data_IF_810866593935
#
_entry.id   IF_810866593935
#
_cell.length_a   1.000
_cell.length_b   1.000
_cell.length_c   1.000
_cell.angle_alpha   90.00
_cell.angle_beta   90.00
_cell.angle_gamma   90.00
#
_symmetry.space_group_name_H-M   'P 1'
#
loop_
_entity.id
_entity.type
_entity.pdbx_description
1 polymer ?
#
# COMPACT_ATOMS: atom_id res chain seq x y z
N UNK A 1 10.73 7.79 0.30
CA UNK A 1 9.82 7.56 -0.32
C UNK A 1 8.75 6.15 -0.64
N UNK A 2 7.57 6.38 -0.72
CA UNK A 2 6.95 4.69 -0.46
C UNK A 2 7.00 4.40 -2.02
N UNK A 3 7.57 2.93 -2.06
CA UNK A 3 7.52 1.86 -3.11
C UNK A 3 5.95 1.57 -3.52
N UNK A 4 5.69 1.55 -4.72
CA UNK A 4 4.73 1.20 -5.14
C UNK A 4 4.56 0.78 -6.76
N UNK A 5 3.23 -0.26 -6.65
CA UNK A 5 3.14 -0.88 -8.40
C UNK A 5 1.99 -0.30 -8.85
N UNK A 6 1.68 -0.21 -10.47
CA UNK A 6 0.50 0.36 -10.51
C UNK A 6 0.36 -0.19 -11.45
N UNK A 7 -1.11 -1.05 -11.80
CA UNK A 7 -1.13 -1.64 -13.20
C UNK A 7 -2.85 -1.46 -13.35
N UNK A 8 -3.29 -1.34 -15.13
CA UNK A 8 -4.40 -1.49 -15.10
C UNK A 8 -4.83 0.41 -16.31
N UNK A 9 -6.04 0.27 -15.91
CA UNK A 9 -6.54 1.64 -15.93
C UNK A 9 -8.13 1.48 -16.11
N UNK A 10 -9.03 2.29 -15.74
CA UNK A 10 -10.20 2.44 -14.74
C UNK A 10 -11.08 2.98 -13.77
N UNK A 11 -11.21 2.87 -13.20
CA UNK A 11 -11.60 3.15 -11.72
C UNK A 11 -10.46 3.13 -10.86
N UNK A 12 -10.25 3.63 -9.97
CA UNK A 12 -9.19 3.38 -8.78
C UNK A 12 -9.45 2.55 -7.68
N UNK A 13 -8.18 1.65 -7.35
CA UNK A 13 -8.13 0.50 -6.78
C UNK A 13 -6.60 0.21 -5.73
N UNK A 14 -7.11 0.37 -4.31
CA UNK A 14 -5.95 0.63 -3.27
C UNK A 14 -5.81 -0.73 -3.03
N UNK A 15 -5.18 -1.77 -2.66
CA UNK A 15 -4.93 -2.91 -1.96
C UNK A 15 -4.27 -2.66 -1.00
N UNK A 16 -4.63 -2.56 0.40
CA UNK A 16 -3.26 -2.48 1.88
C UNK A 16 -3.02 -3.85 2.45
N UNK A 17 -1.96 -4.17 2.31
CA UNK A 17 -1.47 -4.71 3.35
C UNK A 17 -1.81 -4.65 4.62
N UNK A 18 -1.73 -6.60 5.25
CA UNK A 18 -1.90 -6.21 6.74
C UNK A 18 -0.56 -5.46 7.56
N UNK A 19 -1.02 -5.65 9.00
CA UNK A 19 0.53 -5.09 9.63
C UNK A 19 1.45 -6.08 9.39
N UNK A 20 3.07 -5.73 8.75
CA UNK A 20 4.19 -6.15 8.41
C UNK A 20 3.90 -6.99 6.99
N UNK A 21 2.70 -6.60 6.26
CA UNK A 21 2.61 -7.40 5.38
C UNK A 21 3.26 -6.27 3.81
N UNK A 22 4.09 -7.07 3.32
CA UNK A 22 4.31 -6.54 1.87
C UNK A 22 3.43 -6.63 0.91
N UNK A 23 2.91 -5.63 -0.28
CA UNK A 23 1.88 -6.01 -0.71
C UNK A 23 2.08 -6.70 -1.82
N UNK A 24 2.77 -6.81 -2.81
CA UNK A 24 3.16 -7.91 -3.53
C UNK A 24 2.94 -9.63 -3.08
N UNK A 25 3.40 -9.67 -2.14
CA UNK A 25 3.23 -11.01 -1.46
C UNK A 25 2.00 -10.92 -0.86
N UNK A 26 0.63 -10.23 -0.20
CA UNK A 26 -0.33 -10.27 0.15
C UNK A 26 -1.41 -10.75 -0.91
N UNK A 27 -1.33 -10.03 -2.29
CA UNK A 27 -2.04 -9.92 -3.13
C UNK A 27 -1.55 -10.67 -4.32
N UNK A 28 -0.57 -11.11 -4.60
CA UNK A 28 0.39 -11.70 -5.81
C UNK A 28 -0.97 -12.22 -6.80
N UNK A 29 -1.83 -12.84 -6.86
CA UNK A 29 -2.48 -13.46 -7.82
C UNK A 29 -3.97 -12.26 -8.05
N UNK A 30 -3.90 -11.62 -7.29
CA UNK A 30 -5.71 -10.62 -7.33
C UNK A 30 -5.11 -9.53 -8.67
N UNK A 31 -4.02 -8.46 -8.49
CA UNK A 31 -3.66 -7.47 -9.05
C UNK A 31 -3.71 -7.47 -10.92
N UNK A 32 -3.97 -8.49 -10.76
CA UNK A 32 -3.37 -9.37 -12.60
C UNK A 32 -5.11 -8.91 -13.09
N UNK A 33 -5.84 -9.41 -12.33
CA UNK A 33 -7.39 -9.62 -12.38
C UNK A 33 -7.83 -8.62 -12.12
N UNK A 34 -7.74 -8.07 -11.47
CA UNK A 34 -8.09 -6.48 -10.98
C UNK A 34 -7.91 -5.44 -12.00
N UNK A 35 -6.52 -5.15 -12.49
CA UNK A 35 -6.21 -4.65 -13.37
C UNK A 35 -6.38 -4.57 -15.00
N UNK A 36 -7.08 -5.87 -14.99
CA UNK A 36 -7.76 -5.96 -16.41
C UNK A 36 -9.19 -4.99 -16.46
N UNK A 37 -9.80 -4.50 -15.34
CA UNK A 37 -10.74 -3.38 -15.42
C UNK A 37 -10.37 -2.37 -14.65
N UNK A 38 -9.75 -2.46 -13.66
CA UNK A 38 -9.27 -1.08 -13.15
C UNK A 38 -7.87 -0.72 -13.06
N UNK A 39 -7.73 0.11 -12.02
CA UNK A 39 -6.35 1.22 -12.27
C UNK A 39 -5.96 0.39 -10.59
N UNK A 40 -5.04 -0.38 -10.50
CA UNK A 40 -4.77 -0.30 -9.30
C UNK A 40 -3.32 -0.44 -8.89
N UNK A 41 -3.51 0.55 -7.70
CA UNK A 41 -1.96 0.43 -7.31
C UNK A 41 -1.99 -0.08 -5.66
N UNK A 42 -0.56 -0.87 -5.93
CA UNK A 42 -0.37 -1.42 -5.07
C UNK A 42 0.65 -1.08 -4.32
N UNK A 43 0.76 -0.76 -2.63
CA UNK A 43 1.59 0.16 -2.00
C UNK A 43 2.22 -0.75 -0.67
N UNK A 44 3.84 -0.24 -0.30
CA UNK A 44 4.12 -0.99 0.50
C UNK A 44 4.13 -0.11 1.50
N UNK A 45 3.60 -0.49 2.73
CA UNK A 45 3.48 0.42 4.09
C UNK A 45 4.93 0.97 4.09
N UNK A 46 4.98 2.07 5.41
CA UNK A 46 6.29 2.45 5.90
C UNK A 46 6.62 1.21 6.95
N UNK A 47 7.95 0.99 6.72
CA UNK A 47 8.81 -0.14 7.38
C UNK A 47 8.64 -1.42 6.90
N UNK A 48 7.57 -1.60 5.87
CA UNK A 48 7.23 -2.59 4.75
C UNK A 48 7.79 -3.02 3.91
N UNK A 49 8.44 -4.16 3.12
CA UNK A 49 9.01 -4.01 1.76
C UNK A 49 9.98 -3.86 1.80
N UNK A 50 9.99 -2.70 0.33
CA UNK A 50 10.48 -1.66 -0.15
C UNK A 50 10.53 -0.32 0.38
N UNK A 51 9.51 0.07 1.38
CA UNK A 51 9.46 1.28 1.71
C UNK A 51 10.03 1.41 2.86
N UNK A 52 10.21 2.81 3.02
CA UNK A 52 11.32 2.91 4.44
C UNK A 52 10.34 2.79 5.72
N UNK A 53 10.50 2.44 6.78
CA UNK A 53 10.43 3.06 7.68
C UNK A 53 10.40 4.55 8.07
N UNK A 54 9.28 5.57 8.25
CA UNK A 54 8.91 6.70 8.64
C UNK A 54 9.38 6.99 10.23
N UNK A 55 10.72 8.03 9.53
CA UNK A 55 10.92 8.41 11.23
C UNK A 55 10.60 10.17 11.95
N UNK A 56 8.98 9.34 12.17
CA UNK A 56 8.20 10.16 12.94
C UNK A 56 8.35 9.99 14.14
N UNK A 57 8.67 10.66 15.29
CA UNK A 57 8.62 10.80 16.41
C UNK A 57 7.18 10.04 17.28
N UNK A 58 6.96 8.80 17.71
CA UNK A 58 5.59 8.00 18.26
C UNK A 58 4.89 9.01 18.78
N UNK A 59 5.03 10.16 19.47
CA UNK A 59 4.26 11.45 19.89
C UNK A 59 3.27 11.66 18.81
N UNK A 60 4.14 12.06 18.09
CA UNK A 60 3.79 12.86 16.30
C UNK A 60 1.91 12.29 16.16
N UNK A 61 2.19 10.63 16.34
CA UNK A 61 1.34 9.23 15.28
C UNK A 61 -0.11 9.97 16.01
N UNK A 62 -0.12 10.39 17.27
CA UNK A 62 -1.67 10.29 18.17
C UNK A 62 -2.60 11.06 18.03
N UNK A 63 -1.81 12.54 17.16
CA UNK A 63 -2.56 13.41 16.97
C UNK A 63 -3.31 13.25 15.72
N UNK A 64 -3.47 12.55 14.76
CA UNK A 64 -3.88 12.37 13.25
C UNK A 64 -5.15 11.09 13.36
N UNK A 65 -5.19 10.70 14.73
CA UNK A 65 -6.61 9.41 14.88
C UNK A 65 -7.47 9.97 16.00
N UNK A 66 -7.66 11.04 16.22
CA UNK A 66 -8.66 11.24 16.65
C UNK A 66 -9.39 12.11 15.50
N UNK A 67 -10.65 11.31 15.45
CA UNK A 67 -12.17 11.10 14.64
C UNK A 67 -12.74 11.42 15.13
#
# INVERSE_FOLDING_TARGET
>A
MLAYDFRGSGPGLVPLAGIAGIAADTWDLLPTDLAAEQAVVSIDLPGSGCSPLLEVPLEAVWWQTRW
#
